data_IF_191101614962
#
_entry.id   IF_191101614962
#
_cell.length_a   1.000
_cell.length_b   1.000
_cell.length_c   1.000
_cell.angle_alpha   90.00
_cell.angle_beta   90.00
_cell.angle_gamma   90.00
#
_symmetry.space_group_name_H-M   'P 1'
#
loop_
_entity.id
_entity.type
_entity.pdbx_description
1 polymer ?
#
# COMPACT_ATOMS: atom_id res chain seq x y z
N UNK A 1 5.41 13.95 7.07
CA UNK A 1 4.96 14.88 6.22
C UNK A 1 3.53 15.66 7.24
N UNK A 2 3.58 17.10 7.31
CA UNK A 2 2.35 17.58 7.54
C UNK A 2 1.35 18.60 6.66
N UNK A 3 0.46 18.26 6.66
CA UNK A 3 -0.27 19.29 5.57
C UNK A 3 -1.33 19.81 6.88
N UNK A 4 -1.09 21.54 6.46
CA UNK A 4 -1.68 22.26 7.26
C UNK A 4 -2.74 22.82 6.37
N UNK A 5 -3.97 23.18 6.47
CA UNK A 5 -4.52 24.21 5.72
C UNK A 5 -5.53 24.71 6.90
N UNK A 6 -5.98 26.05 6.73
CA UNK A 6 -6.71 27.10 7.28
C UNK A 6 -8.14 27.33 6.66
N UNK A 7 -9.04 26.98 7.16
CA UNK A 7 -10.47 27.19 6.80
C UNK A 7 -11.01 28.38 7.97
N UNK A 8 -12.11 28.99 7.14
CA UNK A 8 -12.50 30.54 7.52
C UNK A 8 -13.95 30.04 8.01
N UNK A 9 -14.35 30.18 9.95
CA UNK A 9 -15.58 29.81 10.22
C UNK A 9 -16.21 31.55 10.48
N UNK A 10 -17.59 31.53 10.04
CA UNK A 10 -18.19 32.76 10.72
C UNK A 10 -19.21 32.02 11.92
N UNK A 11 -19.10 32.99 12.41
CA UNK A 11 -20.38 33.81 13.55
C UNK A 11 -21.71 33.83 13.32
N UNK A 12 -22.82 33.55 13.22
CA UNK A 12 -23.84 33.71 13.77
C UNK A 12 -24.38 34.51 14.65
N UNK A 13 -24.04 35.33 15.56
CA UNK A 13 -24.85 35.35 16.42
C UNK A 13 -25.85 36.74 16.61
N UNK A 14 -26.63 36.90 17.64
CA UNK A 14 -28.03 38.05 17.96
C UNK A 14 -27.03 39.28 18.02
N UNK A 15 -25.66 39.21 18.60
CA UNK A 15 -25.36 40.51 19.35
C UNK A 15 -24.63 41.01 18.68
N UNK A 16 -23.59 39.95 17.74
CA UNK A 16 -22.27 40.57 16.98
C UNK A 16 -22.57 39.33 15.75
N UNK A 17 -23.08 39.89 14.26
CA UNK A 17 -23.01 39.13 13.11
C UNK A 17 -22.09 39.17 12.50
N UNK A 18 -20.74 39.69 12.60
CA UNK A 18 -20.06 39.46 11.60
C UNK A 18 -18.93 38.93 12.43
N UNK A 19 -18.50 38.52 13.52
CA UNK A 19 -17.47 37.42 13.71
C UNK A 19 -16.99 36.61 13.44
N UNK A 20 -15.67 36.71 12.12
CA UNK A 20 -15.00 35.78 11.30
C UNK A 20 -14.15 35.04 12.20
N UNK A 21 -13.47 34.15 12.88
CA UNK A 21 -12.37 33.48 13.26
C UNK A 21 -11.41 32.70 12.23
N UNK A 22 -10.19 32.36 12.29
CA UNK A 22 -9.97 31.30 11.36
C UNK A 22 -9.87 30.01 12.44
N UNK A 23 -9.98 28.77 11.75
CA UNK A 23 -10.25 27.20 11.88
C UNK A 23 -8.73 26.53 11.65
N UNK A 24 -7.67 26.07 12.30
CA UNK A 24 -6.57 25.52 11.37
C UNK A 24 -6.77 24.23 11.39
N UNK A 25 -7.28 23.47 10.21
CA UNK A 25 -6.70 22.30 10.26
C UNK A 25 -5.46 21.56 9.75
N UNK A 26 -5.23 20.66 10.79
CA UNK A 26 -3.35 20.30 10.79
C UNK A 26 -3.86 18.66 10.70
N UNK A 27 -3.51 17.75 9.69
CA UNK A 27 -3.30 16.67 9.23
C UNK A 27 -1.33 16.32 9.48
N UNK A 28 -1.28 15.07 10.06
CA UNK A 28 0.20 14.78 10.27
C UNK A 28 0.31 13.45 10.20
N UNK A 29 1.09 12.78 9.16
CA UNK A 29 1.46 11.89 9.05
C UNK A 29 2.87 11.20 9.83
N UNK A 30 2.68 10.19 11.06
CA UNK A 30 3.49 10.20 12.03
C UNK A 30 5.03 9.49 11.02
N UNK A 31 6.27 9.75 11.24
CA UNK A 31 7.42 9.55 10.39
C UNK A 31 7.16 7.58 9.96
N UNK A 32 8.29 7.74 9.46
CA UNK A 32 7.90 5.75 8.55
C UNK A 32 8.60 5.20 9.99
N UNK A 33 9.88 6.01 10.62
CA UNK A 33 10.30 4.77 11.44
C UNK A 33 9.25 4.25 12.99
N UNK A 34 7.99 4.76 12.81
CA UNK A 34 7.11 4.55 13.87
C UNK A 34 5.62 4.04 13.02
N UNK A 35 5.83 3.72 11.55
CA UNK A 35 4.83 3.04 10.54
C UNK A 35 5.66 1.90 9.72
N UNK A 36 6.19 0.90 10.37
CA UNK A 36 7.79 0.04 9.57
C UNK A 36 7.04 -0.66 8.73
N UNK A 37 5.86 -1.39 9.01
CA UNK A 37 4.66 -2.45 8.29
C UNK A 37 3.89 -2.31 8.49
N UNK A 38 3.01 -3.47 7.85
CA UNK A 38 1.35 -3.67 8.35
C UNK A 38 1.19 -4.51 9.72
N UNK A 39 0.22 -4.00 10.43
CA UNK A 39 0.21 -4.44 11.49
C UNK A 39 1.13 -3.71 13.02
N UNK A 40 1.67 -3.14 12.27
CA UNK A 40 2.84 -2.30 13.79
C UNK A 40 2.35 -1.72 14.82
N UNK A 41 0.92 -1.38 14.49
CA UNK A 41 0.29 -0.23 15.42
C UNK A 41 -0.20 -1.28 16.54
N UNK A 42 0.12 -2.35 16.75
CA UNK A 42 -0.02 -2.91 18.38
C UNK A 42 1.59 -3.07 19.03
N UNK A 43 2.23 -2.94 18.13
CA UNK A 43 3.88 -3.38 18.53
C UNK A 43 3.95 -3.30 20.07
N UNK A 44 5.43 -3.21 20.69
CA UNK A 44 5.61 -2.87 22.20
C UNK A 44 5.90 -1.06 21.61
N UNK A 45 6.38 -0.97 20.98
CA UNK A 45 6.93 0.23 20.76
C UNK A 45 5.90 1.52 20.55
N UNK A 46 4.62 0.98 19.54
CA UNK A 46 3.93 1.10 19.33
C UNK A 46 2.46 2.05 20.47
N UNK A 47 2.79 0.71 21.48
CA UNK A 47 2.19 1.23 22.88
C UNK A 47 2.58 1.84 23.95
N UNK A 48 3.89 2.01 23.60
CA UNK A 48 4.70 3.09 24.56
C UNK A 48 4.37 4.42 23.91
N UNK A 49 4.43 4.47 22.89
CA UNK A 49 3.66 5.68 22.54
C UNK A 49 2.40 6.08 22.06
N UNK A 50 1.10 5.08 22.28
CA UNK A 50 0.37 5.14 22.61
C UNK A 50 -0.30 5.39 20.94
N UNK A 51 0.43 4.98 20.15
CA UNK A 51 -0.28 4.48 18.76
C UNK A 51 -1.47 4.34 17.98
N UNK A 52 -1.75 2.94 19.17
CA UNK A 52 -2.85 1.85 19.21
C UNK A 52 -4.03 2.79 19.85
N UNK A 53 -3.91 4.05 20.20
CA UNK A 53 -5.17 4.75 20.42
C UNK A 53 -5.49 6.02 19.86
N UNK A 54 -4.51 5.55 18.58
CA UNK A 54 -4.95 7.30 17.88
C UNK A 54 -6.14 7.38 16.70
N UNK A 55 -7.43 7.01 17.71
CA UNK A 55 -8.44 7.12 16.33
C UNK A 55 -9.56 8.19 16.23
N UNK A 56 -9.00 9.33 16.16
CA UNK A 56 -9.94 10.47 16.00
C UNK A 56 -8.92 11.68 15.70
N UNK A 57 -10.16 12.82 16.48
CA UNK A 57 -9.36 14.23 15.98
C UNK A 57 -9.20 14.81 17.35
N UNK A 58 -8.25 15.44 17.10
CA UNK A 58 -7.72 16.33 18.79
C UNK A 58 -8.67 17.69 18.43
N UNK A 59 -9.59 18.40 19.38
CA UNK A 59 -9.53 19.84 18.48
C UNK A 59 -9.27 21.00 20.00
N UNK A 60 -8.19 21.50 19.57
CA UNK A 60 -7.32 22.71 20.15
C UNK A 60 -7.74 24.05 20.74
N UNK A 61 -8.24 24.32 21.98
CA UNK A 61 -9.40 26.36 22.27
C UNK A 61 -7.95 26.77 22.70
N UNK A 62 -7.23 27.55 22.08
CA UNK A 62 -6.48 28.27 22.60
C UNK A 62 -4.57 27.17 23.25
N UNK A 63 -4.95 26.60 21.97
CA UNK A 63 -3.64 25.41 22.37
C UNK A 63 -3.98 24.00 23.40
N UNK A 64 -4.86 24.34 23.77
CA UNK A 64 -5.48 23.47 24.85
C UNK A 64 -6.06 22.33 24.33
N UNK A 65 -6.08 20.83 24.26
CA UNK A 65 -7.22 20.16 24.33
C UNK A 65 -8.38 20.39 24.73
N UNK A 66 -9.37 20.43 24.15
CA UNK A 66 -11.00 19.92 25.02
C UNK A 66 -11.72 18.77 24.06
N UNK A 67 -11.41 18.04 23.66
CA UNK A 67 -12.05 17.29 22.24
C UNK A 67 -11.41 16.30 22.20
N UNK A 68 -11.16 15.32 22.28
CA UNK A 68 -10.20 13.96 21.12
C UNK A 68 -11.62 12.78 21.26
N UNK A 69 -11.47 12.38 19.79
CA UNK A 69 -12.28 11.60 19.33
C UNK A 69 -12.97 11.87 18.01
N UNK A 70 -13.96 10.52 17.43
CA UNK A 70 -14.80 10.49 16.23
C UNK A 70 -15.52 11.64 15.88
N UNK A 71 -15.51 12.58 15.16
CA UNK A 71 -16.26 13.16 14.62
C UNK A 71 -16.96 12.77 13.07
N UNK A 72 -18.65 11.86 13.56
CA UNK A 72 -18.71 11.20 12.79
C UNK A 72 -19.37 12.25 11.51
N UNK A 73 -19.35 11.12 10.06
CA UNK A 73 -19.45 12.47 8.89
C UNK A 73 -18.48 13.50 8.49
N UNK A 74 -17.53 13.80 9.48
CA UNK A 74 -16.54 15.04 9.11
C UNK A 74 -15.56 14.05 8.39
N UNK A 75 -15.05 12.84 9.50
CA UNK A 75 -13.94 12.06 8.86
C UNK A 75 -14.69 10.77 8.01
N UNK A 76 -13.97 10.00 7.38
CA UNK A 76 -14.69 8.82 7.04
C UNK A 76 -14.34 7.69 7.72
N UNK A 77 -14.96 6.41 7.82
CA UNK A 77 -15.19 5.26 8.65
C UNK A 77 -13.60 5.18 9.20
N UNK A 78 -13.52 4.72 10.49
CA UNK A 78 -12.09 4.13 10.90
C UNK A 78 -11.31 3.16 10.44
N UNK A 79 -10.16 3.61 10.02
CA UNK A 79 -9.56 2.16 9.29
C UNK A 79 -8.06 2.06 10.23
N UNK A 80 -7.55 0.84 10.38
CA UNK A 80 -6.47 0.32 11.35
C UNK A 80 -5.13 1.47 10.28
N UNK A 81 -4.80 2.25 9.65
CA UNK A 81 -4.27 2.41 8.98
C UNK A 81 -4.35 4.51 10.10
N UNK A 82 -5.27 4.69 10.16
CA UNK A 82 -5.58 5.60 10.72
C UNK A 82 -4.65 5.87 12.28
N UNK A 83 -4.34 5.17 12.86
CA UNK A 83 -3.39 5.26 13.52
C UNK A 83 -2.19 6.07 13.52
N UNK A 84 -1.76 6.08 12.51
CA UNK A 84 -0.36 6.66 12.00
C UNK A 84 -0.99 7.93 11.57
N UNK A 85 -2.27 8.78 11.35
CA UNK A 85 -2.74 9.98 10.91
C UNK A 85 -3.08 10.72 12.10
N UNK A 86 -2.50 11.92 12.57
CA UNK A 86 -2.60 12.99 13.43
C UNK A 86 -3.45 13.50 13.10
N UNK A 87 -4.72 13.88 13.57
CA UNK A 87 -5.76 15.15 12.98
C UNK A 87 -6.35 16.05 13.95
N UNK A 88 -5.61 16.91 13.68
CA UNK A 88 -6.00 18.27 15.02
C UNK A 88 -6.84 19.85 14.03
N UNK A 89 -7.84 19.96 15.03
CA UNK A 89 -8.63 21.30 14.67
C UNK A 89 -8.16 22.53 15.61
N UNK A 90 -7.82 23.52 15.41
CA UNK A 90 -7.58 24.81 16.27
C UNK A 90 -8.53 25.50 16.01
N UNK A 91 -8.79 26.32 17.50
CA UNK A 91 -9.62 27.51 16.95
C UNK A 91 -8.92 28.34 18.11
N UNK A 92 -9.48 30.01 17.90
CA UNK A 92 -9.32 30.63 18.92
C UNK A 92 -10.87 31.11 19.67
N UNK A 93 -10.74 31.62 21.06
CA UNK A 93 -12.24 31.28 22.14
C UNK A 93 -13.15 32.44 21.74
N UNK A 94 -13.08 32.69 20.54
CA UNK A 94 -14.34 33.64 20.17
C UNK A 94 -15.09 32.60 18.91
N UNK A 95 -14.82 31.59 18.62
CA UNK A 95 -15.42 30.50 17.58
C UNK A 95 -16.19 29.34 18.83
N UNK A 96 -16.27 29.99 20.23
CA UNK A 96 -16.72 28.65 21.51
C UNK A 96 -18.15 28.36 20.90
N UNK A 97 -18.85 29.42 20.52
CA UNK A 97 -20.29 28.98 19.79
C UNK A 97 -20.23 28.26 18.42
N UNK A 98 -19.60 28.69 17.74
CA UNK A 98 -19.32 27.06 16.47
C UNK A 98 -18.67 26.22 16.70
N UNK A 99 -18.43 25.83 18.04
CA UNK A 99 -17.76 24.31 18.60
C UNK A 99 -18.68 23.78 19.75
N UNK A 100 -20.04 24.55 19.65
CA UNK A 100 -21.26 24.38 21.12
C UNK A 100 -19.81 24.05 22.02
N UNK A 101 -19.24 24.32 22.58
CA UNK A 101 -18.16 24.24 23.99
C UNK A 101 -19.00 24.06 25.28
N UNK A 102 -19.03 22.92 25.75
CA UNK A 102 -19.68 22.82 26.64
C UNK A 102 -18.92 23.02 28.26
N UNK A 103 -19.65 23.76 29.46
CA UNK A 103 -18.83 23.60 30.70
C UNK A 103 -18.09 22.55 31.30
N UNK A 104 -19.14 21.51 31.20
CA UNK A 104 -18.74 19.94 32.12
C UNK A 104 -18.07 19.48 30.31
N UNK A 105 -17.17 18.14 31.23
CA UNK A 105 -16.06 17.39 30.43
C UNK A 105 -16.25 16.53 29.28
N UNK A 106 -17.54 17.09 28.84
CA UNK A 106 -18.29 16.05 27.31
C UNK A 106 -17.74 16.53 25.72
N UNK A 107 -16.97 17.88 25.77
CA UNK A 107 -16.65 18.14 24.41
C UNK A 107 -17.05 18.95 23.90
N UNK A 108 -16.42 19.16 22.57
CA UNK A 108 -16.50 20.38 21.56
C UNK A 108 -17.05 19.51 20.28
N UNK A 109 -18.52 20.48 19.87
CA UNK A 109 -18.83 19.84 18.64
C UNK A 109 -19.45 21.00 17.34
N UNK A 110 -18.66 21.13 16.27
CA UNK A 110 -18.72 21.81 15.49
C UNK A 110 -20.22 21.63 14.72
N UNK A 111 -20.74 23.17 14.59
CA UNK A 111 -21.94 23.22 14.16
C UNK A 111 -22.01 23.07 12.25
N UNK A 112 -22.93 22.63 11.87
CA UNK A 112 -23.46 21.84 10.51
C UNK A 112 -22.49 22.61 9.92
N UNK A 113 -22.50 23.84 9.39
CA UNK A 113 -21.85 24.28 8.39
C UNK A 113 -20.55 24.88 8.69
N UNK A 114 -20.03 24.57 10.00
CA UNK A 114 -18.55 24.45 9.80
C UNK A 114 -18.07 22.56 9.47
N UNK A 115 -19.20 22.03 9.91
CA UNK A 115 -18.56 20.20 9.92
C UNK A 115 -18.30 20.20 8.80
N UNK A 116 -19.38 20.64 7.48
CA UNK A 116 -19.76 20.10 5.99
C UNK A 116 -17.86 21.34 5.34
N UNK A 117 -17.54 21.96 5.93
CA UNK A 117 -16.48 22.61 5.82
C UNK A 117 -15.43 21.85 6.21
N UNK A 118 -15.19 21.70 7.35
CA UNK A 118 -14.28 20.38 8.01
C UNK A 118 -14.36 18.91 6.97
N UNK A 119 -15.18 18.32 6.92
CA UNK A 119 -15.65 17.31 6.14
C UNK A 119 -14.86 17.82 4.74
N UNK A 120 -15.28 18.58 4.14
CA UNK A 120 -14.35 18.98 2.66
C UNK A 120 -12.93 18.77 2.96
N UNK A 121 -12.51 19.55 3.72
CA UNK A 121 -10.79 18.96 4.09
C UNK A 121 -10.03 17.99 4.41
N UNK A 122 -11.07 17.51 5.65
CA UNK A 122 -10.43 16.22 5.75
C UNK A 122 -10.53 15.11 5.62
N UNK A 123 -11.90 15.04 5.09
CA UNK A 123 -12.00 13.92 4.06
C UNK A 123 -10.70 13.05 3.32
N UNK A 124 -10.94 14.13 2.21
CA UNK A 124 -9.78 13.75 1.19
C UNK A 124 -8.16 13.62 1.87
N UNK A 125 -8.24 14.40 2.36
CA UNK A 125 -6.56 14.31 3.35
C UNK A 125 -6.12 13.13 4.06
N UNK A 126 -7.19 12.82 4.68
CA UNK A 126 -7.56 11.05 5.48
C UNK A 126 -6.93 10.41 4.39
N UNK A 127 -7.66 10.24 3.49
CA UNK A 127 -7.77 9.13 2.12
C UNK A 127 -6.34 9.53 1.51
N UNK A 128 -5.51 10.67 0.76
CA UNK A 128 -4.27 10.57 0.69
C UNK A 128 -3.55 10.37 1.69
N UNK A 129 -3.53 10.60 3.30
CA UNK A 129 -2.49 10.03 4.12
C UNK A 129 -2.67 8.55 4.23
N UNK A 130 -3.73 8.03 4.19
CA UNK A 130 -4.01 6.33 4.20
C UNK A 130 -3.16 5.93 2.83
N UNK A 131 -3.53 6.83 1.79
CA UNK A 131 -2.51 6.04 0.36
C UNK A 131 -1.15 6.00 0.32
N UNK A 132 -0.42 7.38 0.99
CA UNK A 132 1.27 7.19 1.46
C UNK A 132 1.40 6.09 2.48
N UNK A 133 0.53 5.70 3.57
CA UNK A 133 0.91 4.83 4.51
C UNK A 133 1.01 3.10 3.66
N UNK A 134 0.19 3.39 2.79
CA UNK A 134 -0.12 2.03 2.00
C UNK A 134 0.71 1.90 1.03
N UNK A 135 1.73 2.77 0.05
CA UNK A 135 2.40 2.86 -0.81
C UNK A 135 3.55 2.96 -0.05
N UNK A 136 3.71 3.23 1.27
CA UNK A 136 5.51 2.92 1.96
C UNK A 136 5.19 1.32 2.22
N UNK A 137 4.34 0.84 2.97
CA UNK A 137 4.41 -0.36 3.35
C UNK A 137 4.22 -1.94 1.96
N UNK A 138 3.39 -0.93 1.09
CA UNK A 138 3.83 -2.22 -0.26
C UNK A 138 5.31 -1.89 -0.79
N UNK A 139 5.86 -0.92 -0.57
CA UNK A 139 7.19 -0.68 -0.96
C UNK A 139 8.09 -2.30 -0.57
N UNK A 140 8.05 -1.50 1.16
CA UNK A 140 8.60 -2.19 2.48
C UNK A 140 8.65 -3.73 1.89
N UNK A 141 7.30 -4.04 1.81
CA UNK A 141 7.07 -5.46 1.90
C UNK A 141 7.63 -6.26 0.50
N UNK A 142 7.78 -5.40 -0.48
CA UNK A 142 8.20 -5.57 -2.11
C UNK A 142 9.70 -6.04 -1.27
N UNK A 143 10.28 -5.15 -1.22
CA UNK A 143 11.78 -4.63 -1.06
C UNK A 143 12.42 -6.42 0.10
N UNK A 144 11.65 -5.93 1.00
CA UNK A 144 11.95 -7.55 1.82
C UNK A 144 11.17 -8.92 1.51
N UNK A 145 10.70 -9.34 0.60
CA UNK A 145 10.70 -10.07 -0.46
C UNK A 145 11.66 -10.69 -1.00
N UNK A 146 12.09 -9.37 -2.25
CA UNK A 146 13.14 -9.78 -2.48
C UNK A 146 14.51 -9.63 -2.13
N UNK A 147 14.57 -9.57 -0.47
CA UNK A 147 15.99 -9.78 0.09
C UNK A 147 15.95 -11.34 0.63
N UNK A 148 14.62 -11.48 1.19
CA UNK A 148 14.46 -13.04 1.32
C UNK A 148 14.35 -13.73 0.79
N UNK A 149 14.87 -13.72 -0.91
CA UNK A 149 14.99 -14.58 -1.98
C UNK A 149 13.60 -15.32 -2.13
N UNK A 150 12.37 -15.24 -1.92
CA UNK A 150 11.06 -15.79 -2.19
C UNK A 150 10.45 -16.23 -3.36
N UNK A 151 11.61 -15.44 -3.89
CA UNK A 151 10.98 -16.10 -5.78
C UNK A 151 12.37 -16.78 -6.39
N UNK A 152 13.70 -16.60 -5.61
CA UNK A 152 15.14 -17.38 -6.10
C UNK A 152 14.89 -18.48 -6.36
N UNK A 153 14.10 -19.34 -5.76
CA UNK A 153 14.37 -21.06 -5.81
C UNK A 153 13.53 -21.25 -7.43
N UNK A 154 12.30 -20.50 -7.48
CA UNK A 154 11.59 -21.19 -9.30
C UNK A 154 12.43 -19.90 -9.65
N UNK A 155 13.19 -19.03 -10.27
CA UNK A 155 14.17 -18.43 -10.88
C UNK A 155 15.03 -19.29 -11.41
N UNK A 156 14.92 -19.68 -10.16
CA UNK A 156 16.89 -20.81 -10.66
C UNK A 156 16.53 -22.20 -11.75
N UNK A 157 15.54 -22.60 -11.27
CA UNK A 157 14.61 -23.75 -11.51
C UNK A 157 14.10 -23.31 -12.98
N UNK A 158 13.48 -22.22 -13.07
CA UNK A 158 13.05 -21.71 -14.46
C UNK A 158 14.55 -21.19 -15.42
N UNK A 159 15.25 -21.06 -14.54
CA UNK A 159 16.92 -21.03 -15.26
C UNK A 159 17.02 -22.54 -16.02
N UNK A 160 17.59 -22.94 -15.21
CA UNK A 160 18.12 -24.56 -15.52
C UNK A 160 17.27 -25.36 -16.78
N UNK A 161 15.75 -24.79 -16.93
CA UNK A 161 14.98 -25.49 -18.16
C UNK A 161 14.78 -24.88 -19.01
N UNK A 162 15.60 -23.49 -19.68
CA UNK A 162 15.86 -23.19 -20.22
C UNK A 162 16.46 -23.56 -21.76
N UNK A 163 17.50 -24.70 -21.71
CA UNK A 163 18.02 -25.05 -22.67
C UNK A 163 16.90 -26.23 -23.40
N UNK A 164 16.27 -26.47 -22.77
CA UNK A 164 14.97 -27.91 -23.17
C UNK A 164 13.80 -26.76 -23.60
N UNK A 165 13.91 -26.30 -23.77
CA UNK A 165 12.21 -25.20 -24.08
C UNK A 165 12.41 -23.98 -25.14
N UNK A 166 11.80 -24.31 -26.23
CA UNK A 166 11.94 -22.98 -26.86
C UNK A 166 12.03 -21.92 -26.53
N UNK A 167 13.11 -21.33 -27.61
CA UNK A 167 13.44 -19.36 -27.60
C UNK A 167 12.15 -18.97 -27.43
N UNK A 168 12.27 -17.66 -26.33
CA UNK A 168 11.46 -16.76 -26.64
C UNK A 168 11.14 -15.94 -27.91
N UNK A 169 10.23 -15.48 -28.62
CA UNK A 169 9.98 -14.53 -29.32
C UNK A 169 9.77 -13.40 -28.94
N UNK A 170 9.05 -12.85 -27.93
CA UNK A 170 8.76 -12.13 -27.57
C UNK A 170 9.50 -10.65 -27.22
N UNK A 171 9.75 -9.83 -27.31
CA UNK A 171 10.30 -8.51 -27.21
C UNK A 171 11.80 -8.78 -27.93
N UNK A 172 11.97 -9.45 -28.91
CA UNK A 172 13.23 -9.61 -29.38
C UNK A 172 13.72 -8.48 -30.39
N UNK A 173 12.73 -7.93 -30.75
CA UNK A 173 13.12 -6.29 -31.35
C UNK A 173 13.59 -5.15 -30.22
N UNK A 174 13.32 -5.80 -28.85
CA UNK A 174 13.62 -4.81 -27.35
C UNK A 174 15.19 -4.45 -27.98
N UNK A 175 15.07 -2.79 -27.57
CA UNK A 175 16.49 -2.95 -27.68
C UNK A 175 17.32 -2.78 -26.49
N UNK A 176 18.65 -2.54 -26.50
CA UNK A 176 19.53 -2.64 -24.99
C UNK A 176 18.76 -1.61 -24.79
N UNK A 177 19.02 -0.29 -24.77
CA UNK A 177 18.24 0.58 -24.26
C UNK A 177 17.18 0.87 -23.56
N UNK A 178 15.94 -0.03 -24.28
CA UNK A 178 14.36 0.19 -23.21
C UNK A 178 14.76 -1.19 -22.24
N UNK A 179 15.29 -2.61 -22.89
CA UNK A 179 15.18 -3.42 -21.83
C UNK A 179 16.15 -3.01 -20.59
N UNK A 180 17.48 -2.03 -20.23
CA UNK A 180 17.97 -1.23 -19.37
C UNK A 180 17.35 -0.69 -18.47
N UNK A 181 16.52 -0.08 -19.73
CA UNK A 181 15.19 1.12 -18.86
C UNK A 181 14.08 0.14 -18.15
N UNK A 182 13.56 -0.98 -18.73
CA UNK A 182 12.75 -1.49 -18.29
C UNK A 182 13.60 -2.60 -16.76
N UNK A 183 14.34 -2.35 -16.88
CA UNK A 183 15.30 -3.41 -15.36
C UNK A 183 15.35 -2.19 -14.62
N UNK A 184 15.88 -1.16 -14.93
CA UNK A 184 16.12 0.03 -14.00
C UNK A 184 14.88 0.33 -13.43
N UNK A 185 13.64 0.53 -13.96
CA UNK A 185 12.26 1.11 -13.80
C UNK A 185 11.62 -0.37 -12.01
N UNK A 186 12.06 -1.64 -12.69
CA UNK A 186 11.65 -2.38 -11.91
C UNK A 186 12.12 -2.68 -10.75
N UNK A 187 13.70 -2.62 -10.63
CA UNK A 187 15.09 -2.22 -9.36
C UNK A 187 14.00 -1.15 -8.47
N UNK A 188 14.05 -0.02 -9.50
CA UNK A 188 13.64 1.44 -8.60
C UNK A 188 12.42 0.97 -7.84
N UNK A 189 11.30 -0.26 -7.97
CA UNK A 189 10.56 -0.59 -7.44
C UNK A 189 10.93 -0.94 -6.27
N UNK A 190 11.56 -1.75 -6.20
CA UNK A 190 12.27 -2.41 -5.00
C UNK A 190 13.16 -1.92 -4.40
N UNK A 191 13.86 -0.91 -5.19
CA UNK A 191 15.10 0.02 -3.51
C UNK A 191 14.30 1.32 -3.47
N UNK A 192 12.75 1.16 -3.20
CA UNK A 192 12.38 2.48 -3.12
C UNK A 192 12.73 2.94 -1.59
N UNK A 193 12.65 2.57 -1.03
CA UNK A 193 13.23 3.09 0.66
C UNK A 193 15.33 2.95 0.86
N UNK A 194 15.43 2.29 -0.10
CA UNK A 194 17.10 1.53 0.01
C UNK A 194 17.62 1.70 -1.54
N UNK A 195 17.69 3.53 -1.95
CA UNK A 195 17.33 3.77 -3.29
C UNK A 195 19.63 3.25 -3.49
N UNK A 196 20.51 3.13 -2.23
CA UNK A 196 22.00 3.09 -2.32
C UNK A 196 21.66 1.66 -3.10
N UNK A 197 20.31 0.66 -2.79
CA UNK A 197 21.06 -0.45 -3.39
C UNK A 197 20.65 -0.84 -4.81
N UNK A 198 20.07 0.38 -5.78
CA UNK A 198 19.68 0.22 -7.04
C UNK A 198 20.47 -0.54 -8.12
N UNK A 199 21.89 -0.33 -8.29
CA UNK A 199 22.80 -0.69 -9.08
C UNK A 199 23.02 -2.74 -8.85
N UNK A 200 22.93 -2.71 -7.25
CA UNK A 200 22.74 -4.55 -6.99
C UNK A 200 21.71 -5.03 -7.50
N UNK A 201 20.39 -4.41 -7.23
CA UNK A 201 19.44 -5.09 -7.44
C UNK A 201 18.90 -5.28 -9.05
N UNK A 202 19.42 -3.96 -9.86
CA UNK A 202 19.45 -4.29 -11.47
C UNK A 202 20.71 -5.52 -11.69
N UNK A 203 21.64 -5.41 -11.22
CA UNK A 203 22.20 -6.74 -11.66
C UNK A 203 22.01 -7.60 -10.71
N UNK A 204 21.34 -8.28 -9.87
CA UNK A 204 20.46 -9.06 -9.62
C UNK A 204 19.38 -9.76 -10.46
N UNK A 205 18.10 -9.07 -11.34
CA UNK A 205 17.25 -8.94 -12.10
C UNK A 205 17.67 -9.32 -13.19
N UNK A 206 19.02 -8.71 -14.00
CA UNK A 206 19.60 -8.79 -14.93
C UNK A 206 20.02 -10.57 -15.21
N UNK A 207 20.59 -11.09 -14.10
CA UNK A 207 21.17 -12.60 -13.74
C UNK A 207 19.95 -13.98 -14.43
N UNK A 208 18.33 -13.90 -14.18
CA UNK A 208 17.46 -14.83 -14.43
C UNK A 208 17.37 -14.01 -15.69
N UNK A 209 16.26 -15.18 -16.29
CA UNK A 209 15.77 -15.49 -17.93
C UNK A 209 14.44 -15.14 -17.33
N UNK A 210 14.44 -15.15 -16.18
CA UNK A 210 12.54 -14.75 -15.73
C UNK A 210 12.68 -14.42 -14.32
N UNK A 211 12.02 -13.24 -13.94
CA UNK A 211 12.06 -12.46 -12.93
C UNK A 211 10.86 -12.21 -12.36
N UNK A 212 10.34 -12.34 -11.54
CA UNK A 212 8.97 -12.23 -10.67
C UNK A 212 9.59 -10.89 -9.64
N UNK A 213 8.97 -9.84 -10.14
CA UNK A 213 8.93 -8.28 -8.70
C UNK A 213 7.53 -8.03 -8.20
N UNK A 214 7.34 -8.45 -7.11
CA UNK A 214 6.57 -8.14 -6.76
C UNK A 214 6.36 -6.26 -6.66
N UNK A 215 5.05 -5.71 -6.91
CA UNK A 215 4.78 -4.27 -7.46
C UNK A 215 2.96 -4.12 -6.95
N UNK A 216 2.81 -3.11 -6.58
CA UNK A 216 1.48 -2.54 -6.10
C UNK A 216 1.06 -1.43 -6.65
N UNK A 217 0.28 -2.01 -7.41
CA UNK A 217 -0.83 -1.03 -8.73
C UNK A 217 -2.29 -1.18 -8.83
N UNK A 218 -2.51 0.13 -9.19
CA UNK A 218 -4.36 -0.04 -9.47
C UNK A 218 -4.77 -0.69 -10.41
N UNK A 219 -5.25 -1.94 -10.46
CA UNK A 219 -5.89 -2.69 -11.26
C UNK A 219 -6.65 -3.67 -10.97
N UNK A 220 -7.12 -4.54 -11.86
CA UNK A 220 -7.75 -5.99 -11.53
C UNK A 220 -6.78 -6.87 -12.22
N UNK A 221 -5.97 -6.55 -12.49
CA UNK A 221 -4.96 -7.44 -13.43
C UNK A 221 -3.95 -8.28 -12.20
N UNK A 222 -3.69 -9.30 -11.90
CA UNK A 222 -2.84 -10.09 -11.08
C UNK A 222 -1.35 -9.90 -11.26
N UNK A 223 -1.25 -10.39 -13.01
CA UNK A 223 0.49 -9.81 -12.82
C UNK A 223 0.40 -9.17 -14.62
N UNK A 224 1.41 -8.23 -14.51
CA UNK A 224 1.98 -7.63 -15.68
C UNK A 224 3.39 -8.14 -16.40
N UNK A 225 3.36 -8.20 -17.51
CA UNK A 225 4.89 -9.01 -18.08
C UNK A 225 5.69 -8.17 -19.05
N UNK A 226 7.04 -7.95 -18.99
CA UNK A 226 7.52 -7.48 -19.85
C UNK A 226 8.69 -8.22 -20.14
N UNK A 227 8.01 -8.46 -21.67
CA UNK A 227 8.95 -9.51 -22.72
C UNK A 227 10.54 -8.84 -23.24
N UNK A 228 11.19 -8.77 -23.19
CA UNK A 228 12.74 -8.26 -23.43
C UNK A 228 13.71 -9.14 -23.75
N UNK A 229 12.72 -9.91 -24.91
CA UNK A 229 13.52 -10.57 -25.71
C UNK A 229 13.96 -12.42 -24.63
N UNK A 230 15.11 -12.27 -24.14
CA UNK A 230 15.90 -13.31 -23.83
C UNK A 230 15.28 -13.22 -22.42
N UNK A 231 15.13 -12.43 -21.56
CA UNK A 231 14.47 -12.35 -20.19
C UNK A 231 13.27 -11.75 -20.31
N UNK A 232 12.47 -11.79 -19.23
CA UNK A 232 11.01 -11.22 -19.18
C UNK A 232 11.04 -11.21 -17.34
N UNK A 233 10.13 -10.19 -17.41
CA UNK A 233 9.69 -9.00 -15.90
C UNK A 233 8.53 -9.40 -15.84
N UNK A 234 8.50 -10.19 -14.78
CA UNK A 234 6.88 -10.38 -14.27
C UNK A 234 6.65 -9.77 -13.34
N UNK A 235 5.73 -8.51 -13.75
CA UNK A 235 5.34 -7.83 -12.38
C UNK A 235 4.14 -8.54 -11.55
N UNK A 236 4.17 -9.02 -10.51
CA UNK A 236 3.11 -9.62 -9.70
C UNK A 236 2.71 -8.37 -8.66
N UNK A 237 1.10 -8.66 -9.10
CA UNK A 237 0.32 -6.79 -8.17
C UNK A 237 -0.25 -7.86 -6.95
N UNK A 238 0.70 -6.60 -5.97
CA UNK A 238 0.15 -6.93 -4.55
C UNK A 238 -1.05 -6.73 -4.19
N UNK A 239 -1.96 -5.78 -4.76
CA UNK A 239 -3.24 -5.45 -4.81
C UNK A 239 -4.09 -5.90 -5.03
N UNK A 240 -4.21 -7.51 -6.26
CA UNK A 240 -5.08 -8.06 -6.24
C UNK A 240 -5.36 -9.04 -5.17
N UNK A 241 -6.63 -9.06 -5.13
CA UNK A 241 -7.19 -9.82 -4.02
C UNK A 241 -6.74 -11.81 -3.96
N UNK A 242 -6.46 -12.25 -4.84
CA UNK A 242 -5.70 -13.41 -4.94
C UNK A 242 -4.17 -13.41 -3.82
N UNK A 243 -3.23 -12.46 -4.10
CA UNK A 243 -2.26 -11.80 -3.74
C UNK A 243 -2.63 -12.14 -2.08
N UNK A 244 -3.47 -11.15 -1.66
CA UNK A 244 -3.56 -10.66 -0.09
C UNK A 244 -4.24 -12.26 0.51
N UNK A 245 -5.00 -12.78 -0.43
CA UNK A 245 -6.00 -13.81 0.57
C UNK A 245 -5.59 -15.24 0.35
N UNK A 246 -4.21 -14.99 -0.78
CA UNK A 246 -3.93 -16.62 -0.66
C UNK A 246 -2.09 -16.14 -0.48
N UNK A 247 -1.83 -16.00 -1.76
CA UNK A 247 -0.46 -15.45 -1.71
C UNK A 247 0.42 -15.25 -0.72
N UNK A 248 0.13 -13.80 0.06
CA UNK A 248 0.77 -12.95 0.89
C UNK A 248 0.78 -13.85 2.57
N UNK A 249 -0.75 -14.59 2.69
CA UNK A 249 -0.46 -15.53 4.18
C UNK A 249 0.10 -16.90 3.55
N UNK A 250 0.53 -17.43 2.53
CA UNK A 250 1.70 -18.47 2.37
C UNK A 250 3.10 -17.78 2.57
N UNK A 251 3.22 -16.51 2.44
CA UNK A 251 4.57 -16.07 2.59
C UNK A 251 4.43 -15.85 3.97
N UNK A 252 3.41 -15.45 4.64
CA UNK A 252 3.28 -15.55 6.29
C UNK A 252 3.56 -16.65 6.87
N UNK A 253 2.97 -17.69 6.45
CA UNK A 253 3.24 -18.77 6.55
C UNK A 253 4.82 -19.91 6.66
N UNK A 254 5.38 -19.16 5.35
CA UNK A 254 7.00 -19.46 5.19
C UNK A 254 7.82 -18.98 6.27
N UNK A 255 7.32 -17.51 6.56
CA UNK A 255 8.45 -16.69 7.48
C UNK A 255 8.21 -16.76 9.01
N UNK A 256 6.80 -17.64 9.42
CA UNK A 256 7.11 -18.29 10.94
C UNK A 256 7.18 -19.16 10.89
N UNK A 257 7.65 -19.80 9.57
CA UNK A 257 8.12 -21.69 9.96
C UNK A 257 9.99 -20.90 10.00
N UNK A 258 10.03 -19.90 9.59
CA UNK A 258 11.87 -20.15 9.75
C UNK A 258 12.43 -19.57 10.75
N UNK A 259 11.33 -18.65 11.64
CA UNK A 259 11.16 -18.32 13.00
C UNK A 259 11.13 -19.00 14.14
N UNK A 260 10.18 -20.01 14.08
CA UNK A 260 9.70 -20.95 15.03
C UNK A 260 10.26 -22.09 15.00
N UNK A 261 11.17 -22.60 14.13
CA UNK A 261 11.57 -23.83 14.14
C UNK A 261 10.51 -24.30 12.45
N UNK A 262 11.01 -25.31 11.77
CA UNK A 262 10.45 -26.11 10.63
C UNK A 262 8.85 -26.79 11.01
N UNK A 263 7.89 -26.24 10.44
CA UNK A 263 6.82 -27.14 10.52
C UNK A 263 6.27 -27.64 9.55
N UNK A 264 4.95 -28.73 9.55
CA UNK A 264 4.70 -29.69 8.72
C UNK A 264 3.66 -28.37 7.84
N UNK A 265 3.00 -27.21 8.33
CA UNK A 265 2.37 -25.91 7.71
C UNK A 265 3.59 -25.04 7.39
N UNK A 266 4.66 -25.17 7.67
CA UNK A 266 5.27 -23.88 7.12
C UNK A 266 5.80 -24.97 5.63
N UNK A 267 6.54 -25.87 5.76
CA UNK A 267 6.74 -26.55 4.62
C UNK A 267 5.81 -27.08 3.67
N UNK A 268 4.23 -27.11 3.68
CA UNK A 268 3.35 -27.03 3.13
C UNK A 268 3.14 -25.33 2.12
N UNK A 269 3.23 -24.48 3.25
CA UNK A 269 3.60 -22.84 2.78
C UNK A 269 4.46 -23.00 1.80
N UNK A 270 5.30 -22.77 2.04
CA UNK A 270 6.80 -22.97 0.68
C UNK A 270 6.33 -24.00 -0.31
N UNK A 271 6.13 -25.05 -0.11
CA UNK A 271 5.68 -25.62 -1.31
C UNK A 271 4.45 -25.54 -2.01
N UNK A 272 3.70 -24.45 -1.68
CA UNK A 272 2.78 -23.91 -2.34
C UNK A 272 2.96 -22.48 -2.99
N UNK A 273 3.89 -22.17 -2.52
CA UNK A 273 4.29 -20.58 -2.85
C UNK A 273 5.31 -20.92 -4.06
N UNK A 274 6.20 -21.84 -3.70
CA UNK A 274 7.18 -22.38 -4.87
C UNK A 274 6.07 -22.47 -5.89
N UNK A 275 5.30 -23.98 -5.87
CA UNK A 275 4.61 -24.03 -7.08
C UNK A 275 3.86 -23.14 -7.46
N UNK A 276 2.99 -22.43 -6.75
CA UNK A 276 2.50 -20.60 -7.67
C UNK A 276 3.40 -19.90 -8.19
N UNK A 277 4.64 -19.68 -7.95
CA UNK A 277 5.80 -18.99 -8.72
C UNK A 277 5.79 -19.44 -10.10
N UNK A 278 6.29 -21.18 -9.82
CA UNK A 278 6.48 -21.79 -11.39
C UNK A 278 5.22 -21.71 -12.21
N UNK A 279 4.42 -21.99 -11.61
CA UNK A 279 2.84 -21.44 -12.68
C UNK A 279 3.07 -20.13 -13.47
N UNK A 280 3.50 -19.32 -12.49
CA UNK A 280 3.62 -18.06 -12.84
C UNK A 280 4.42 -18.05 -13.85
N UNK A 281 5.31 -18.36 -13.62
CA UNK A 281 6.78 -18.33 -14.43
C UNK A 281 6.58 -18.96 -15.89
N UNK A 282 5.82 -20.06 -15.58
CA UNK A 282 5.91 -21.09 -16.75
C UNK A 282 4.50 -20.48 -17.68
N UNK A 283 3.72 -19.79 -16.80
CA UNK A 283 2.89 -18.74 -17.85
C UNK A 283 3.75 -18.00 -18.64
N UNK A 284 3.98 -16.74 -18.39
CA UNK A 284 5.00 -15.89 -18.66
C UNK A 284 6.19 -16.72 -19.86
N UNK A 285 6.76 -17.74 -19.93
CA UNK A 285 7.78 -18.88 -20.90
C UNK A 285 6.65 -18.74 -21.32
N UNK A 286 5.43 -19.49 -21.86
CA UNK A 286 4.68 -19.95 -22.35
C UNK A 286 4.31 -18.64 -23.27
N UNK A 287 3.90 -17.84 -22.84
CA UNK A 287 2.97 -16.24 -23.48
C UNK A 287 4.59 -16.01 -24.45
N UNK A 288 5.70 -15.63 -23.98
CA UNK A 288 6.72 -14.84 -24.72
C UNK A 288 7.39 -16.27 -25.95
N UNK A 289 6.42 -17.06 -26.12
CA UNK A 289 7.08 -18.13 -27.42
C UNK A 289 6.16 -17.02 -28.76
N UNK A 290 5.16 -16.47 -28.57
CA UNK A 290 4.79 -15.56 -30.08
C UNK A 290 5.36 -14.20 -29.75
N UNK A 291 5.75 -13.62 -30.83
CA UNK A 291 6.28 -12.24 -31.40
C UNK A 291 5.49 -10.90 -30.68
N UNK A 292 4.02 -10.87 -30.92
CA UNK A 292 3.51 -9.89 -30.19
C UNK A 292 2.53 -10.31 -28.85
N UNK A 293 3.03 -11.26 -28.10
CA UNK A 293 2.49 -12.04 -26.84
C UNK A 293 1.75 -10.88 -25.96
N UNK A 294 2.15 -9.88 -25.73
CA UNK A 294 1.75 -8.33 -24.74
C UNK A 294 0.99 -8.16 -25.53
N UNK A 295 0.51 -7.81 -26.76
CA UNK A 295 -0.95 -7.58 -27.22
C UNK A 295 -1.82 -8.63 -27.62
N UNK A 296 -1.21 -9.87 -28.04
CA UNK A 296 -2.48 -10.66 -28.46
C UNK A 296 -2.79 -11.34 -26.76
N UNK A 297 -2.09 -11.52 -25.66
CA UNK A 297 -2.95 -11.83 -24.77
C UNK A 297 -3.32 -11.03 -23.94
N UNK A 298 -3.00 -9.52 -24.08
CA UNK A 298 -3.78 -8.60 -23.13
C UNK A 298 -5.21 -8.95 -22.31
N UNK A 299 -6.06 -9.18 -23.73
CA UNK A 299 -7.27 -9.40 -23.30
C UNK A 299 -7.62 -10.66 -22.21
N UNK A 300 -6.73 -11.64 -22.39
CA UNK A 300 -7.02 -13.17 -22.04
C UNK A 300 -6.45 -12.99 -20.29
N UNK A 301 -5.04 -12.04 -20.01
CA UNK A 301 -4.63 -11.18 -18.86
C UNK A 301 -5.46 -10.69 -17.62
N UNK A 302 -6.00 -9.60 -18.54
CA UNK A 302 -7.14 -8.94 -17.99
C UNK A 302 -8.19 -9.80 -17.40
N UNK A 303 -8.96 -10.39 -17.95
CA UNK A 303 -10.20 -11.06 -18.12
C UNK A 303 -9.93 -12.34 -16.98
N UNK A 304 -9.25 -13.07 -17.17
CA UNK A 304 -8.54 -14.19 -16.27
C UNK A 304 -8.40 -13.61 -14.76
N UNK A 305 -7.51 -12.42 -14.69
CA UNK A 305 -7.01 -12.16 -13.52
C UNK A 305 -8.62 -11.68 -12.80
N UNK A 306 -9.42 -10.84 -13.79
CA UNK A 306 -10.96 -9.99 -13.35
C UNK A 306 -11.88 -11.26 -13.22
N UNK A 307 -11.70 -12.53 -13.46
CA UNK A 307 -12.18 -13.73 -13.27
C UNK A 307 -11.99 -14.15 -11.97
N UNK A 308 -11.05 -14.46 -11.45
CA UNK A 308 -9.84 -15.00 -10.26
C UNK A 308 -9.97 -13.82 -9.32
N UNK A 309 -9.72 -12.76 -9.18
CA UNK A 309 -10.91 -11.49 -8.20
C UNK A 309 -11.94 -12.14 -8.25
N UNK A 310 -12.71 -12.10 -8.86
CA UNK A 310 -14.09 -12.42 -8.87
C UNK A 310 -14.53 -13.57 -7.95
N UNK A 311 -14.12 -15.03 -8.29
CA UNK A 311 -14.02 -16.30 -7.47
C UNK A 311 -13.15 -15.98 -6.32
N UNK A 312 -12.64 -14.94 -5.67
CA UNK A 312 -11.95 -15.20 -4.59
C UNK A 312 -12.42 -14.29 -3.67
N UNK A 313 -13.25 -13.57 -4.18
CA UNK A 313 -14.07 -12.42 -3.47
C UNK A 313 -15.03 -12.89 -2.98
N UNK A 314 -15.43 -14.23 -3.99
CA UNK A 314 -17.12 -14.79 -3.46
C UNK A 314 -16.35 -16.23 -2.44
N UNK A 315 -15.62 -16.93 -3.21
CA UNK A 315 -14.93 -17.92 -2.22
C UNK A 315 -14.85 -17.05 -0.83
N UNK A 316 -14.24 -15.44 -0.31
CA UNK A 316 -14.14 -15.11 0.33
C UNK A 316 -15.36 -15.11 1.79
N UNK A 317 -16.97 -15.05 1.39
CA UNK A 317 -17.64 -14.61 1.76
C UNK A 317 -18.43 -16.09 2.16
N UNK A 318 -17.89 -17.10 1.28
CA UNK A 318 -18.48 -18.33 1.56
C UNK A 318 -17.97 -18.80 3.20
#
# INVERSE_FOLDING_TARGET
MAHSRTIRARKASADHPELTGRVAVTLTLLPQDFRPKKGAGGSKQARERRIHENEGVSILRANREIFFGYLKDVQPPIEELDRFIGTEIRFTPELDECFKVRNVKKGAEPVEGLRDKLRGVIWNTIHTARKQVRTHWDAQEAEKQRESGVHTEAEDIAAKTQGSSPKPRAGQETSEEERDQKIHEAAKILTKEHPERLEEVEAEIRKPPLTIVPESWPGNELLEIEHLGSTAIVKLNMRHPFYGEVYAKLLAGVERAQVEGTSEIGSLARLAQVGLDLLILSYARAEGMREDATDYYSDLRTHWSVHLKNMIQEWKRS
#
